data_IF_875704465616
#
_entry.id   IF_875704465616
#
_cell.length_a   1.000
_cell.length_b   1.000
_cell.length_c   1.000
_cell.angle_alpha   90.00
_cell.angle_beta   90.00
_cell.angle_gamma   90.00
#
_symmetry.space_group_name_H-M   'P 1'
#
loop_
_entity.id
_entity.type
_entity.pdbx_description
1 polymer ?
#
# COMPACT_ATOMS: atom_id res chain seq x y z
N UNK A 1 47.45 12.03 -0.23
CA UNK A 1 46.73 11.88 -1.49
C UNK A 1 45.84 10.47 -1.76
N UNK A 2 44.82 10.58 -1.56
CA UNK A 2 43.64 9.72 -1.66
C UNK A 2 43.27 9.40 -3.37
N UNK A 3 43.30 7.98 -3.56
CA UNK A 3 42.26 7.72 -4.38
C UNK A 3 41.71 6.07 -4.29
N UNK A 4 40.41 6.63 -4.14
CA UNK A 4 39.28 5.79 -3.74
C UNK A 4 39.17 4.85 -5.01
N UNK A 5 39.16 3.51 -4.97
CA UNK A 5 38.87 2.65 -6.52
C UNK A 5 37.82 2.21 -5.97
N UNK A 6 36.65 2.99 -6.75
CA UNK A 6 35.51 2.57 -7.29
C UNK A 6 34.82 1.02 -6.39
N UNK A 7 33.39 1.65 -5.60
CA UNK A 7 32.43 0.52 -5.86
C UNK A 7 31.76 0.40 -7.31
N UNK A 8 32.01 -0.99 -7.93
CA UNK A 8 31.19 -1.54 -8.48
C UNK A 8 30.15 -1.90 -8.71
N UNK A 9 29.11 -1.70 -7.50
CA UNK A 9 27.90 -2.70 -7.85
C UNK A 9 27.09 -1.99 -8.89
N UNK A 10 26.98 -2.83 -9.62
CA UNK A 10 26.38 -3.13 -10.65
C UNK A 10 24.57 -2.89 -10.46
N UNK A 11 24.09 -1.90 -11.01
CA UNK A 11 22.16 -1.68 -11.26
C UNK A 11 21.60 -3.39 -11.27
N UNK A 12 20.77 -4.14 -10.40
CA UNK A 12 19.45 -4.63 -10.83
C UNK A 12 18.34 -4.04 -10.56
N UNK A 13 18.03 -3.49 -11.74
CA UNK A 13 16.24 -2.81 -11.69
C UNK A 13 15.60 -4.05 -11.44
N UNK A 14 15.23 -4.81 -10.20
CA UNK A 14 14.42 -5.44 -10.05
C UNK A 14 13.38 -5.75 -9.13
N UNK A 15 13.33 -4.38 -8.12
CA UNK A 15 12.99 -4.94 -7.04
C UNK A 15 11.48 -3.04 -6.91
N UNK A 16 10.80 -3.23 -7.84
CA UNK A 16 10.02 -2.02 -8.29
C UNK A 16 8.63 -1.92 -7.62
N UNK A 17 8.60 -3.32 -7.41
CA UNK A 17 6.84 -3.95 -7.04
C UNK A 17 7.11 -5.19 -6.16
N UNK A 18 5.88 -4.42 -5.23
CA UNK A 18 5.53 -5.31 -3.53
C UNK A 18 5.40 -6.60 -3.67
N UNK A 19 4.78 -6.61 -5.18
CA UNK A 19 4.03 -8.21 -4.86
C UNK A 19 2.72 -7.97 -4.08
N UNK A 20 2.22 -6.49 -4.29
CA UNK A 20 0.88 -5.95 -3.22
C UNK A 20 -0.09 -5.55 -4.18
N UNK A 21 -0.93 -5.28 -4.18
CA UNK A 21 -2.20 -5.26 -5.09
C UNK A 21 -3.44 -4.31 -4.24
N UNK A 22 -3.46 -3.17 -4.57
CA UNK A 22 -4.49 -2.29 -3.96
C UNK A 22 -6.02 -2.09 -4.70
N UNK A 23 -6.76 -1.58 -4.30
CA UNK A 23 -8.14 -1.35 -5.11
C UNK A 23 -8.90 -0.33 -3.91
N UNK A 24 -9.46 0.55 -4.89
CA UNK A 24 -10.03 1.47 -4.20
C UNK A 24 -11.42 1.12 -3.99
N UNK A 25 -12.57 1.27 -2.67
CA UNK A 25 -13.33 0.64 -2.38
C UNK A 25 -14.12 1.70 -2.30
N UNK A 26 -15.24 2.10 -3.54
CA UNK A 26 -16.18 2.95 -3.35
C UNK A 26 -17.75 2.94 -2.96
N UNK A 27 -17.84 1.84 -2.97
CA UNK A 27 -19.38 1.58 -2.60
C UNK A 27 -19.56 2.07 -0.97
N UNK A 28 -21.17 2.10 -0.72
CA UNK A 28 -21.12 2.83 0.27
C UNK A 28 -21.49 1.85 1.71
N UNK A 29 -21.41 0.27 1.46
CA UNK A 29 -21.12 -0.81 2.11
C UNK A 29 -20.50 -1.82 2.20
N UNK A 30 -19.66 -2.68 3.30
CA UNK A 30 -18.69 -3.51 3.47
C UNK A 30 -18.47 -4.27 2.73
N UNK A 31 -17.71 -5.32 1.78
CA UNK A 31 -17.63 -5.76 1.13
C UNK A 31 -18.23 -7.39 1.95
N UNK A 32 -19.45 -8.11 1.83
CA UNK A 32 -19.69 -8.84 2.82
C UNK A 32 -18.70 -10.51 2.20
N UNK A 33 -18.11 -10.76 1.34
CA UNK A 33 -17.18 -11.56 1.09
C UNK A 33 -15.43 -10.85 0.66
N UNK A 34 -14.75 -11.22 0.55
CA UNK A 34 -13.31 -10.91 -0.19
C UNK A 34 -12.76 -11.88 -1.19
N UNK A 35 -13.41 -13.32 -1.23
CA UNK A 35 -13.06 -14.50 -2.32
C UNK A 35 -13.42 -14.26 -3.34
N UNK A 36 -14.59 -13.15 -3.71
CA UNK A 36 -15.04 -13.33 -5.03
C UNK A 36 -14.71 -11.44 -5.45
N UNK A 37 -14.18 -10.72 -4.62
CA UNK A 37 -13.67 -9.67 -5.45
C UNK A 37 -13.00 -9.47 -6.80
N UNK A 38 -13.80 -8.91 -7.29
CA UNK A 38 -13.11 -8.59 -8.82
C UNK A 38 -11.93 -7.93 -8.66
N UNK A 39 -10.49 -8.01 -9.27
CA UNK A 39 -9.48 -6.85 -8.78
C UNK A 39 -8.90 -6.51 -10.52
N UNK A 40 -9.70 -6.26 -11.00
CA UNK A 40 -9.47 -6.09 -12.31
C UNK A 40 -8.87 -4.92 -12.66
N UNK A 41 -9.53 -3.62 -11.76
CA UNK A 41 -9.30 -2.19 -11.43
C UNK A 41 -8.05 -2.04 -10.66
N UNK A 42 -7.91 -3.28 -9.92
CA UNK A 42 -6.35 -3.29 -9.15
C UNK A 42 -5.43 -2.59 -9.31
N UNK A 43 -4.44 -1.77 -8.51
CA UNK A 43 -3.28 -1.17 -8.82
C UNK A 43 -1.97 -1.96 -8.22
N UNK A 44 -1.05 -2.19 -8.78
CA UNK A 44 0.02 -2.88 -8.06
C UNK A 44 1.05 -1.81 -7.29
N UNK A 45 1.02 -2.00 -5.82
CA UNK A 45 1.92 -0.96 -5.39
C UNK A 45 3.82 -0.84 -5.22
N UNK A 46 3.94 -0.17 -5.65
CA UNK A 46 5.22 0.39 -5.91
C UNK A 46 6.33 0.28 -4.09
N UNK A 47 6.95 -0.31 -4.31
CA UNK A 47 8.52 0.36 -3.79
C UNK A 47 8.67 1.34 -4.03
N UNK A 48 8.60 2.66 -3.35
CA UNK A 48 8.55 3.77 -3.35
C UNK A 48 9.28 4.49 -2.22
N UNK A 49 8.91 4.47 -1.15
CA UNK A 49 9.51 4.55 -0.18
C UNK A 49 8.95 4.17 1.11
N UNK A 50 10.16 3.43 2.18
CA UNK A 50 9.49 2.72 3.56
C UNK A 50 8.61 1.40 3.20
N UNK A 51 9.70 1.17 2.33
CA UNK A 51 9.08 -0.12 1.43
C UNK A 51 7.46 0.05 0.85
N UNK A 52 6.96 0.72 0.87
CA UNK A 52 5.66 1.14 0.08
C UNK A 52 5.61 2.39 -0.47
N UNK A 53 4.22 3.00 -1.06
CA UNK A 53 3.72 4.23 -1.22
C UNK A 53 2.49 4.57 -0.91
N UNK A 54 2.72 5.73 -0.86
CA UNK A 54 1.64 7.19 -0.41
C UNK A 54 0.45 7.30 -1.76
N UNK A 55 -0.43 7.18 -1.17
CA UNK A 55 -2.02 7.22 -2.18
C UNK A 55 -2.79 8.90 -1.36
N UNK A 56 -3.13 9.56 -2.15
CA UNK A 56 -4.18 10.25 -2.42
C UNK A 56 -5.40 9.42 -2.41
N UNK A 57 -6.30 9.39 -1.35
CA UNK A 57 -7.66 8.92 -1.00
C UNK A 57 -8.50 9.33 -2.11
N UNK A 58 -9.05 8.91 -2.90
CA UNK A 58 -10.52 9.18 -4.19
C UNK A 58 -11.57 9.80 -2.95
N UNK A 59 -12.12 10.70 -3.21
CA UNK A 59 -13.33 11.29 -2.34
C UNK A 59 -14.36 10.71 -2.07
N UNK A 60 -14.36 10.02 -3.62
CA UNK A 60 -15.81 8.66 -3.06
C UNK A 60 -15.33 7.34 -2.73
N UNK A 61 -14.06 7.18 -2.40
CA UNK A 61 -13.58 5.53 -2.19
C UNK A 61 -14.01 5.85 -0.15
N UNK A 62 -14.72 4.48 0.13
CA UNK A 62 -14.89 4.28 1.88
C UNK A 62 -13.78 3.38 2.36
N UNK A 63 -13.38 2.73 1.03
CA UNK A 63 -12.05 1.87 1.85
C UNK A 63 -11.14 1.61 0.88
N UNK A 64 -10.00 0.71 1.41
CA UNK A 64 -9.54 0.41 0.40
C UNK A 64 -9.32 -1.19 0.51
N UNK A 65 -9.43 -2.40 -0.89
CA UNK A 65 -8.75 -3.46 -0.62
C UNK A 65 -7.70 -3.70 -0.61
N UNK A 66 -6.67 -4.45 -0.19
CA UNK A 66 -5.41 -4.60 -0.36
C UNK A 66 -4.98 -6.41 -0.08
N UNK A 67 -4.39 -6.80 -1.02
CA UNK A 67 -4.06 -8.26 -1.59
C UNK A 67 -2.57 -8.12 -1.85
N UNK A 68 -1.94 -9.38 -0.66
CA UNK A 68 -0.60 -9.14 -1.07
C UNK A 68 0.08 -11.18 -0.95
N UNK A 69 0.82 -10.88 -2.23
CA UNK A 69 0.99 -12.42 -2.19
C UNK A 69 2.81 -12.90 -1.92
N UNK A 70 3.12 -11.82 -1.83
CA UNK A 70 5.01 -12.20 -1.29
C UNK A 70 5.42 -12.04 0.14
N UNK A 71 4.82 -11.01 1.12
CA UNK A 71 4.84 -10.63 2.11
C UNK A 71 4.03 -10.45 3.09
N UNK A 72 3.91 -9.66 4.36
CA UNK A 72 3.19 -9.13 5.14
C UNK A 72 2.68 -7.87 4.48
N UNK A 73 1.86 -7.55 4.70
CA UNK A 73 1.42 -5.86 4.23
C UNK A 73 0.55 -5.23 5.15
N UNK A 74 1.23 -3.48 5.14
CA UNK A 74 0.43 -2.95 6.21
C UNK A 74 -0.34 -1.91 5.39
N UNK A 75 -1.45 -1.52 5.67
CA UNK A 75 -1.86 -0.17 5.33
C UNK A 75 -2.35 0.95 6.68
N UNK A 76 -1.48 2.05 6.12
CA UNK A 76 -2.06 3.20 7.12
C UNK A 76 -2.78 4.22 6.49
N UNK A 77 -3.49 5.26 7.38
CA UNK A 77 -3.86 5.85 6.78
C UNK A 77 -4.48 7.23 8.39
N UNK A 78 -3.99 8.53 7.36
CA UNK A 78 -4.27 9.52 7.48
C UNK A 78 -5.24 10.64 7.46
N UNK A 79 -5.59 11.32 8.19
CA UNK A 79 -6.61 12.57 8.07
C UNK A 79 -6.07 13.87 7.32
N UNK A 80 -4.68 13.83 7.92
CA UNK A 80 -3.64 15.34 7.38
C UNK A 80 -3.10 14.80 5.91
N UNK A 81 -3.28 15.53 4.83
CA UNK A 81 -2.71 15.44 3.68
C UNK A 81 -0.81 15.33 4.22
N UNK A 82 -0.39 15.92 5.22
CA UNK A 82 0.89 16.44 5.73
C UNK A 82 1.62 14.74 6.13
N UNK A 83 0.99 13.85 6.08
CA UNK A 83 1.17 12.36 7.15
C UNK A 83 2.41 12.92 8.08
N UNK A 84 1.79 13.93 9.13
CA UNK A 84 2.36 14.31 10.25
C UNK A 84 1.65 13.67 11.69
N UNK A 85 2.26 12.69 12.30
CA UNK A 85 1.90 12.04 13.64
C UNK A 85 1.35 10.52 13.31
N UNK A 86 0.85 10.04 14.50
CA UNK A 86 0.38 8.50 14.34
C UNK A 86 -0.57 8.73 13.08
N UNK A 87 -0.51 7.37 12.92
CA UNK A 87 -1.59 6.98 11.78
C UNK A 87 -3.11 7.24 12.70
N UNK A 88 -4.66 7.73 12.06
CA UNK A 88 -5.50 7.23 12.58
C UNK A 88 -5.97 5.99 12.49
N UNK A 89 -5.64 5.24 11.27
CA UNK A 89 -6.16 3.96 10.97
C UNK A 89 -4.88 2.87 10.61
N UNK A 90 -4.93 1.73 11.19
CA UNK A 90 -3.79 0.83 10.96
C UNK A 90 -4.63 -0.41 10.79
N UNK A 91 -3.88 -1.16 9.61
CA UNK A 91 -3.84 -2.95 9.25
C UNK A 91 -3.22 -3.37 8.98
N UNK A 92 -2.37 -4.74 9.30
CA UNK A 92 -1.69 -5.87 8.95
C UNK A 92 -2.61 -7.09 8.16
N UNK A 93 -1.98 -7.44 7.30
CA UNK A 93 -2.55 -8.41 6.74
C UNK A 93 -1.27 -9.65 6.28
N UNK A 94 -1.48 -10.60 6.55
CA UNK A 94 -0.01 -11.90 6.27
C UNK A 94 -0.56 -12.05 4.46
N UNK A 95 0.69 -12.92 4.51
CA UNK A 95 0.73 -13.25 3.18
C UNK A 95 -0.16 -13.98 2.68
N UNK A 96 -0.81 -14.01 1.74
CA UNK A 96 -1.56 -15.15 0.57
C UNK A 96 -2.74 -14.87 1.18
N UNK A 97 -3.14 -13.27 1.49
CA UNK A 97 -4.41 -12.87 1.94
C UNK A 97 -4.97 -10.94 0.96
N UNK A 98 -6.44 -11.02 1.51
CA UNK A 98 -7.10 -9.87 0.79
C UNK A 98 -7.66 -10.03 2.16
N UNK A 99 -7.30 -8.29 2.31
CA UNK A 99 -8.36 -7.76 3.21
C UNK A 99 -9.37 -6.53 2.65
N UNK A 100 -10.05 -5.97 3.41
CA UNK A 100 -10.72 -4.69 2.96
C UNK A 100 -10.16 -4.13 4.54
N UNK A 101 -9.87 -2.56 4.03
CA UNK A 101 -9.09 -1.60 5.22
C UNK A 101 -10.87 -0.59 4.56
N UNK A 102 -11.42 0.06 5.89
CA UNK A 102 -11.99 0.65 5.85
C UNK A 102 -11.33 2.58 6.24
N UNK A 103 -11.14 3.33 5.45
CA UNK A 103 -10.38 4.41 5.34
C UNK A 103 -11.21 5.88 5.71
N UNK A 104 -12.78 5.70 5.66
CA UNK A 104 -13.36 6.56 6.00
C UNK A 104 -12.66 7.85 5.27
N UNK A 105 -12.87 8.85 6.50
CA UNK A 105 -12.45 10.04 6.20
C UNK A 105 -11.05 10.47 5.96
N UNK A 106 -9.81 9.68 6.09
CA UNK A 106 -8.97 10.17 5.92
C UNK A 106 -8.49 10.70 4.48
N UNK A 107 -7.32 11.08 4.25
CA UNK A 107 -6.73 12.02 2.95
C UNK A 107 -5.61 11.21 2.20
N UNK A 108 -4.76 10.64 3.18
CA UNK A 108 -3.88 10.04 2.86
C UNK A 108 -3.84 8.97 3.21
N UNK A 109 -3.31 7.98 2.63
CA UNK A 109 -2.84 5.79 2.45
C UNK A 109 -1.79 5.78 2.31
N UNK A 110 -1.20 5.12 3.45
CA UNK A 110 0.18 3.94 2.62
C UNK A 110 -0.58 2.42 3.13
N UNK A 111 0.91 2.37 1.67
CA UNK A 111 0.41 0.91 1.24
C UNK A 111 1.60 0.15 1.27
N UNK A 112 2.14 -1.01 1.88
CA UNK A 112 3.51 -1.52 2.29
C UNK A 112 3.92 -2.57 2.87
N UNK A 113 4.91 -3.02 2.53
CA UNK A 113 5.78 -3.98 3.75
C UNK A 113 5.59 -3.63 5.18
N UNK A 114 5.34 -4.39 6.01
CA UNK A 114 6.41 -4.65 7.51
C UNK A 114 7.90 -5.03 7.31
#
# INVERSE_FOLDING_TARGET
>A
MLILSECSHSSNKEDSELGVLAKWWTENTIPNSLDDLDLSDAFVVKNVQDRGEYYERPKDATGVIVSSQKKLAAMAAWRNKEHKGPWQIYGEQETNTTAFHYVGDSDIVFIGWV
#
